data_IF_711786660664
#
_entry.id   IF_711786660664
#
_cell.length_a   1.000
_cell.length_b   1.000
_cell.length_c   1.000
_cell.angle_alpha   90.00
_cell.angle_beta   90.00
_cell.angle_gamma   90.00
#
_symmetry.space_group_name_H-M   'P 1'
#
loop_
_entity.id
_entity.type
_entity.pdbx_description
1 polymer ?
#
# COMPACT_ATOMS: atom_id res chain seq x y z
N UNK A 1 -24.73 -0.83 -17.62
CA UNK A 1 -24.42 0.30 -16.65
C UNK A 1 -23.64 -0.53 -15.39
N UNK A 2 -22.22 0.00 -15.68
CA UNK A 2 -21.42 -1.06 -14.14
C UNK A 2 -21.65 -0.50 -12.69
N UNK A 3 -21.50 -1.49 -11.87
CA UNK A 3 -22.15 -1.24 -10.78
C UNK A 3 -20.85 -0.54 -9.87
N UNK A 4 -21.05 0.69 -9.28
CA UNK A 4 -20.13 1.37 -8.84
C UNK A 4 -19.63 0.42 -7.50
N UNK A 5 -20.49 0.29 -7.05
CA UNK A 5 -20.38 -0.78 -5.67
C UNK A 5 -19.79 -2.29 -5.95
N UNK A 6 -19.70 -3.10 -7.43
CA UNK A 6 -18.42 -3.79 -7.30
C UNK A 6 -17.07 -3.72 -7.67
N UNK A 7 -17.23 -2.51 -8.56
CA UNK A 7 -15.43 -1.85 -8.53
C UNK A 7 -15.17 -1.23 -7.36
N UNK A 8 -15.94 -0.43 -6.44
CA UNK A 8 -15.26 -0.57 -5.08
C UNK A 8 -14.82 -1.36 -3.95
N UNK A 9 -15.70 -2.62 -4.49
CA UNK A 9 -15.68 -3.73 -3.41
C UNK A 9 -13.94 -4.11 -3.90
N UNK A 10 -13.89 -4.16 -5.82
CA UNK A 10 -12.36 -4.90 -6.14
C UNK A 10 -11.42 -4.01 -5.86
N UNK A 11 -11.73 -2.30 -5.29
CA UNK A 11 -10.51 -1.82 -4.45
C UNK A 11 -10.57 -2.08 -3.11
N UNK A 12 -11.59 -2.48 -2.37
CA UNK A 12 -11.38 -3.22 -0.65
C UNK A 12 -10.10 -4.67 -1.25
N UNK A 13 -10.96 -5.33 -1.96
CA UNK A 13 -9.80 -6.75 -1.86
C UNK A 13 -8.51 -6.27 -2.61
N UNK A 14 -8.32 -5.16 -3.12
CA UNK A 14 -6.95 -5.15 -3.47
C UNK A 14 -6.30 -4.69 -2.67
N UNK A 15 -6.88 -3.44 -1.58
CA UNK A 15 -5.98 -2.52 -0.58
C UNK A 15 -6.29 -4.23 0.54
N UNK A 16 -6.66 -5.24 0.83
CA UNK A 16 -6.41 -5.68 1.67
C UNK A 16 -5.29 -7.03 1.12
N UNK A 17 -5.10 -7.23 0.12
CA UNK A 17 -3.98 -8.37 -0.67
C UNK A 17 -2.83 -7.24 -0.85
N UNK A 18 -2.90 -5.76 -0.53
CA UNK A 18 -1.74 -5.10 0.25
C UNK A 18 -1.26 -4.99 1.26
N UNK A 19 -1.94 -5.25 2.22
CA UNK A 19 -1.95 -4.91 3.85
C UNK A 19 -1.11 -6.74 3.93
N UNK A 20 -1.54 -7.70 2.95
CA UNK A 20 -0.82 -8.89 3.66
C UNK A 20 0.30 -9.38 2.98
N UNK A 21 0.39 -8.54 1.80
CA UNK A 21 2.18 -8.55 1.35
C UNK A 21 2.85 -7.89 2.11
N UNK A 22 2.64 -6.63 2.73
CA UNK A 22 3.53 -5.94 3.71
C UNK A 22 3.86 -6.92 5.14
N UNK A 23 2.46 -7.49 5.56
CA UNK A 23 2.91 -8.61 6.58
C UNK A 23 3.31 -9.52 6.36
N UNK A 24 3.76 -10.10 5.31
CA UNK A 24 4.44 -11.10 4.84
C UNK A 24 5.85 -10.74 4.36
N UNK A 25 6.44 -9.60 4.36
CA UNK A 25 7.86 -9.16 3.89
C UNK A 25 8.00 -9.22 2.55
N UNK A 26 6.84 -9.08 1.75
CA UNK A 26 6.96 -9.51 0.44
C UNK A 26 7.18 -7.68 -0.23
N UNK A 27 8.23 -6.85 0.16
CA UNK A 27 8.43 -5.58 -0.13
C UNK A 27 8.20 -5.23 -1.75
N UNK A 28 9.25 -6.58 -2.71
CA UNK A 28 9.08 -6.28 -4.45
C UNK A 28 7.53 -5.98 -4.47
N UNK A 29 7.08 -7.59 -4.40
CA UNK A 29 5.32 -7.68 -4.81
C UNK A 29 4.95 -6.41 -4.23
N UNK A 30 4.81 -6.42 -2.98
CA UNK A 30 4.15 -4.95 -2.23
C UNK A 30 4.26 -3.66 -3.25
N UNK A 31 5.35 -3.25 -3.50
CA UNK A 31 5.75 -1.98 -4.55
C UNK A 31 4.74 -2.33 -6.04
N UNK A 32 5.01 -3.44 -6.95
CA UNK A 32 4.89 -3.26 -8.27
C UNK A 32 2.72 -3.52 -7.70
N UNK A 33 2.37 -4.04 -7.15
CA UNK A 33 0.85 -4.06 -6.65
C UNK A 33 0.67 -2.58 -6.16
N UNK A 34 1.08 -1.82 -5.62
CA UNK A 34 0.47 -0.45 -5.00
C UNK A 34 0.51 0.37 -5.82
N UNK A 35 1.18 0.05 -7.24
CA UNK A 35 1.46 1.30 -8.32
C UNK A 35 0.16 0.48 -9.08
N UNK A 36 -0.08 -0.16 -9.53
CA UNK A 36 -1.44 -1.20 -9.92
C UNK A 36 -2.53 -0.71 -9.40
N UNK A 37 -2.57 -0.23 -7.56
CA UNK A 37 -3.40 -0.22 -7.04
C UNK A 37 -3.86 1.15 -7.00
N UNK A 38 -2.89 2.20 -7.61
CA UNK A 38 -2.67 3.54 -7.44
C UNK A 38 -3.51 3.81 -8.85
N UNK A 39 -3.20 3.40 -10.08
CA UNK A 39 -3.83 3.43 -11.18
C UNK A 39 -5.14 3.22 -11.66
N UNK A 40 -5.53 2.12 -11.14
CA UNK A 40 -6.83 1.52 -10.74
C UNK A 40 -7.73 2.08 -9.88
N UNK A 41 -7.04 3.31 -8.79
CA UNK A 41 -8.03 4.00 -7.96
C UNK A 41 -8.32 5.20 -9.13
N UNK A 42 -6.76 5.83 -9.59
CA UNK A 42 -7.41 6.81 -10.41
C UNK A 42 -8.53 6.56 -11.88
N UNK A 43 -8.53 5.63 -11.93
CA UNK A 43 -9.60 5.48 -13.22
C UNK A 43 -10.76 5.22 -12.83
N UNK A 44 -10.76 4.62 -11.64
CA UNK A 44 -12.27 4.44 -11.27
C UNK A 44 -12.66 5.84 -10.44
N UNK A 45 -11.71 7.09 -10.12
CA UNK A 45 -12.61 8.60 -9.77
C UNK A 45 -12.65 9.26 -10.92
N UNK A 46 -12.18 8.81 -12.04
CA UNK A 46 -12.19 9.43 -13.24
C UNK A 46 -13.31 9.47 -14.31
N UNK A 47 -13.70 7.79 -14.27
CA UNK A 47 -14.65 7.05 -14.94
C UNK A 47 -16.05 7.40 -14.39
N UNK A 48 -16.03 7.67 -13.32
CA UNK A 48 -17.63 8.05 -12.53
C UNK A 48 -17.74 9.28 -12.25
N UNK A 49 -18.82 9.81 -12.33
CA UNK A 49 -19.92 11.34 -12.75
C UNK A 49 -19.80 11.23 -11.15
N UNK A 50 -19.50 12.74 -10.33
CA UNK A 50 -19.95 13.21 -9.19
C UNK A 50 -21.04 12.35 -8.57
N UNK A 51 -22.46 12.74 -8.96
CA UNK A 51 -23.54 12.08 -8.74
C UNK A 51 -23.30 10.48 -8.36
N UNK A 52 -22.67 10.09 -9.15
CA UNK A 52 -22.42 8.46 -8.80
C UNK A 52 -21.20 8.39 -7.56
N UNK A 53 -20.01 9.52 -7.74
CA UNK A 53 -18.98 9.12 -6.51
C UNK A 53 -19.84 10.13 -5.22
N UNK A 54 -20.79 10.19 -4.92
CA UNK A 54 -21.83 10.91 -4.06
C UNK A 54 -22.48 9.67 -3.72
N UNK A 55 -23.20 8.83 -4.13
CA UNK A 55 -23.76 7.24 -3.88
C UNK A 55 -23.14 6.71 -3.21
N UNK A 56 -21.50 7.03 -2.97
CA UNK A 56 -20.74 5.93 -2.37
C UNK A 56 -19.52 6.47 -1.69
N UNK A 57 -19.72 7.71 -1.50
CA UNK A 57 -18.98 8.82 -0.67
C UNK A 57 -17.98 7.92 0.25
N UNK A 58 -19.31 7.17 1.39
CA UNK A 58 -19.01 7.15 2.96
C UNK A 58 -18.12 5.45 2.69
N UNK A 59 -18.36 4.35 1.81
CA UNK A 59 -17.41 3.30 1.10
C UNK A 59 -15.96 4.41 1.01
N UNK A 60 -16.12 5.37 0.30
CA UNK A 60 -14.58 5.80 -0.55
C UNK A 60 -13.71 6.45 1.17
N UNK A 61 -14.65 7.53 2.16
CA UNK A 61 -14.06 7.39 3.21
C UNK A 61 -13.47 6.90 3.92
N UNK A 62 -14.31 5.26 3.82
CA UNK A 62 -13.27 3.76 4.93
C UNK A 62 -12.42 3.58 3.76
N UNK A 63 -12.11 3.56 2.58
CA UNK A 63 -11.28 2.96 1.76
C UNK A 63 -10.07 4.19 2.20
N UNK A 64 -10.68 5.20 2.01
CA UNK A 64 -8.84 6.09 2.41
C UNK A 64 -8.73 6.21 3.59
N UNK A 65 -9.24 5.79 4.85
CA UNK A 65 -9.03 5.41 5.96
C UNK A 65 -7.58 4.70 5.67
N UNK A 66 -8.54 3.18 5.54
CA UNK A 66 -7.56 2.45 5.38
C UNK A 66 -5.98 2.36 4.59
N UNK A 67 -5.91 2.91 3.62
CA UNK A 67 -4.98 3.10 2.80
C UNK A 67 -4.34 4.42 3.44
N UNK A 68 -4.52 5.25 4.26
CA UNK A 68 -3.50 5.91 5.36
C UNK A 68 -2.95 5.01 6.19
N UNK A 69 -4.06 3.61 6.62
CA UNK A 69 -2.98 2.90 7.58
C UNK A 69 -1.98 1.98 7.37
N UNK A 70 -2.30 1.42 5.70
CA UNK A 70 -1.26 0.92 4.95
C UNK A 70 -0.26 1.65 4.72
N UNK A 71 -0.32 3.04 4.55
CA UNK A 71 0.76 3.90 4.61
C UNK A 71 2.04 3.80 5.64
N UNK A 72 1.24 4.47 6.89
CA UNK A 72 1.99 3.97 8.22
C UNK A 72 2.53 2.94 8.56
N UNK A 73 1.99 1.48 7.94
CA UNK A 73 2.70 0.37 8.21
C UNK A 73 3.72 0.18 7.21
N UNK A 74 3.67 0.81 5.85
CA UNK A 74 4.76 0.43 5.02
C UNK A 74 6.35 1.57 5.20
N UNK A 75 5.76 2.63 5.92
CA UNK A 75 6.95 3.41 6.39
C UNK A 75 7.74 3.20 7.76
N UNK A 76 6.81 2.21 8.56
CA UNK A 76 7.07 1.68 10.00
C UNK A 76 8.35 0.57 8.95
N UNK A 77 7.98 -0.32 8.19
CA UNK A 77 8.54 -1.43 7.54
C UNK A 77 9.70 -0.91 7.02
N UNK A 78 9.86 0.59 6.29
CA UNK A 78 11.26 0.75 5.44
C UNK A 78 11.87 1.17 6.90
N UNK A 79 11.68 2.30 7.79
CA UNK A 79 12.33 3.01 9.00
C UNK A 79 12.74 1.33 9.56
N UNK A 80 12.36 0.12 9.43
CA UNK A 80 12.86 -1.13 10.29
C UNK A 80 13.91 -1.54 10.27
N UNK A 81 14.01 -1.56 8.45
CA UNK A 81 14.62 -2.54 7.25
C UNK A 81 15.98 -1.44 6.81
N UNK A 82 15.89 0.05 7.30
CA UNK A 82 16.84 1.28 7.26
C UNK A 82 17.62 0.68 8.57
N UNK A 83 17.09 0.57 9.72
CA UNK A 83 17.93 0.06 11.16
C UNK A 83 18.57 -1.03 11.32
N UNK A 84 17.79 -2.11 10.60
CA UNK A 84 18.72 -3.31 10.02
C UNK A 84 19.83 -3.63 9.29
N UNK A 85 19.87 -1.96 8.01
CA UNK A 85 20.86 -2.26 7.45
C UNK A 85 21.70 -1.50 7.92
N UNK A 86 21.97 -0.57 8.36
CA UNK A 86 23.26 0.36 9.34
C UNK A 86 23.88 -0.28 10.05
N UNK A 87 23.08 -1.53 11.06
CA UNK A 87 23.98 -2.51 12.01
C UNK A 87 24.69 -3.47 11.43
N UNK A 88 23.81 -3.85 9.93
CA UNK A 88 24.88 -4.73 9.06
C UNK A 88 26.05 -3.97 8.82
N UNK A 89 26.00 -2.98 8.16
CA UNK A 89 27.16 -2.05 7.79
C UNK A 89 28.03 -1.78 9.03
N UNK A 90 27.43 -1.75 10.00
CA UNK A 90 28.74 -1.24 10.77
C UNK A 90 29.42 -2.67 11.59
N UNK A 91 28.49 -3.58 11.46
CA UNK A 91 29.40 -5.15 11.65
C UNK A 91 30.07 -5.30 10.66
N UNK A 92 30.14 -5.05 9.73
CA UNK A 92 30.77 -5.53 8.51
C UNK A 92 32.00 -4.66 8.53
N UNK A 93 32.11 -3.54 8.96
CA UNK A 93 33.20 -2.77 9.70
C UNK A 93 34.08 -2.75 10.35
N UNK A 94 33.40 -3.37 11.53
CA UNK A 94 34.22 -4.42 12.24
C UNK A 94 34.98 -5.62 12.36
N UNK A 95 34.42 -6.45 11.82
CA UNK A 95 35.16 -7.48 10.65
C UNK A 95 36.21 -6.94 10.22
N UNK A 96 36.18 -5.61 8.86
CA UNK A 96 37.45 -5.58 8.39
C UNK A 96 38.67 -4.90 9.49
N UNK A 97 37.89 -4.47 10.47
CA UNK A 97 39.15 -3.71 11.57
C UNK A 97 40.39 -4.77 12.19
N UNK A 98 39.21 -6.10 12.07
CA UNK A 98 39.81 -7.56 13.32
C UNK A 98 40.74 -7.96 11.91
N UNK A 99 40.70 -8.23 10.82
CA UNK A 99 41.64 -8.38 10.06
C UNK A 99 42.74 -7.66 9.50
#
# INVERSE_FOLDING_TARGET
MTNINAKLEVLFEFEKKLNLLIVQEEYETFRQQQDLFGDLLKDFLTKHTENELLSVIEPLKRLKKQISTLQEKADNSFKTLKDKSLALQRNKKKIKAYK
#
